data_IF_528784283723
#
_entry.id   IF_528784283723
#
_cell.length_a   1.000
_cell.length_b   1.000
_cell.length_c   1.000
_cell.angle_alpha   90.00
_cell.angle_beta   90.00
_cell.angle_gamma   90.00
#
_symmetry.space_group_name_H-M   'P 1'
#
loop_
_entity.id
_entity.type
_entity.pdbx_description
1 polymer ?
#
# COMPACT_ATOMS: atom_id res chain seq x y z
N UNK A 1 2.73 -7.74 -20.92
CA UNK A 1 1.58 -7.51 -19.57
C UNK A 1 2.08 -6.51 -18.72
N UNK A 2 1.13 -5.39 -17.96
CA UNK A 2 1.44 -5.13 -17.01
C UNK A 2 2.22 -5.51 -15.68
N UNK A 3 3.64 -5.61 -15.90
CA UNK A 3 3.97 -6.85 -14.60
C UNK A 3 4.91 -5.89 -13.58
N UNK A 4 3.20 -5.36 -12.88
CA UNK A 4 3.65 -4.37 -11.45
C UNK A 4 3.42 -5.06 -10.40
N UNK A 5 4.18 -5.87 -9.40
CA UNK A 5 3.32 -6.14 -7.85
C UNK A 5 2.29 -5.23 -7.17
N UNK A 6 1.13 -6.33 -6.79
CA UNK A 6 0.67 -5.65 -5.66
C UNK A 6 1.28 -4.86 -4.55
N UNK A 7 0.47 -4.19 -3.89
CA UNK A 7 1.22 -3.44 -2.55
C UNK A 7 1.32 -4.47 -1.95
N UNK A 8 -0.17 -5.73 -1.64
CA UNK A 8 0.88 -6.79 -0.12
C UNK A 8 2.27 -7.56 -0.70
N UNK A 9 2.23 -7.53 -2.25
CA UNK A 9 3.73 -8.19 -3.00
C UNK A 9 5.02 -6.96 -2.47
N UNK A 10 4.80 -5.78 -2.68
CA UNK A 10 5.91 -4.91 -2.70
C UNK A 10 5.94 -4.74 -0.74
N UNK A 11 5.02 -4.99 -0.15
CA UNK A 11 5.50 -5.14 1.22
C UNK A 11 6.03 -6.43 1.36
N UNK A 12 5.50 -7.92 1.35
CA UNK A 12 6.50 -8.51 1.41
C UNK A 12 8.00 -8.53 0.94
N UNK A 13 8.55 -8.13 0.03
CA UNK A 13 9.70 -7.71 -0.88
C UNK A 13 10.43 -6.47 -0.03
N UNK A 14 9.90 -5.80 0.80
CA UNK A 14 10.33 -4.75 1.60
C UNK A 14 10.77 -5.31 3.11
N UNK A 15 9.52 -5.98 3.44
CA UNK A 15 9.78 -6.33 4.97
C UNK A 15 10.89 -7.77 5.05
N UNK A 16 10.94 -8.45 3.90
CA UNK A 16 12.35 -9.40 3.77
C UNK A 16 13.52 -8.85 3.34
N UNK A 17 13.82 -7.44 3.11
CA UNK A 17 14.61 -7.03 2.43
C UNK A 17 15.31 -6.42 3.72
N UNK A 18 14.20 -5.83 4.57
CA UNK A 18 14.76 -5.58 6.08
C UNK A 18 15.46 -6.02 6.86
N UNK A 19 14.66 -7.29 6.82
CA UNK A 19 15.09 -8.52 8.18
C UNK A 19 16.52 -8.95 7.79
N UNK A 20 16.11 -9.31 6.40
CA UNK A 20 17.92 -10.07 6.16
C UNK A 20 18.83 -8.95 6.23
N UNK A 21 18.99 -7.62 5.53
CA UNK A 21 19.80 -6.19 6.35
C UNK A 21 20.09 -6.74 7.63
N UNK A 22 18.86 -6.48 8.68
CA UNK A 22 18.94 -6.30 9.88
C UNK A 22 19.76 -7.33 11.05
N UNK A 23 19.65 -8.59 9.71
CA UNK A 23 20.44 -9.44 10.11
C UNK A 23 22.22 -10.07 9.76
N UNK A 24 22.16 -8.72 8.72
CA UNK A 24 23.25 -8.89 8.15
C UNK A 24 23.79 -10.04 7.26
N UNK A 25 22.89 -10.60 6.57
CA UNK A 25 22.95 -11.59 5.52
C UNK A 25 23.33 -11.00 4.67
N UNK A 26 24.15 -12.26 3.85
CA UNK A 26 24.66 -11.39 2.30
C UNK A 26 23.83 -11.40 1.42
N UNK A 27 23.16 -10.13 0.58
CA UNK A 27 22.79 -10.33 -0.22
C UNK A 27 23.24 -10.89 -1.49
N UNK A 28 24.33 -11.41 -1.66
CA UNK A 28 24.75 -12.54 -2.67
C UNK A 28 24.20 -13.64 -2.47
N UNK A 29 24.53 -14.00 -1.26
CA UNK A 29 23.98 -15.71 -0.53
C UNK A 29 22.15 -15.50 -1.23
N UNK A 30 21.68 -14.59 -0.81
CA UNK A 30 20.42 -14.43 -1.26
C UNK A 30 20.19 -14.53 -3.17
N UNK A 31 20.88 -13.91 -3.65
CA UNK A 31 20.89 -13.60 -5.05
C UNK A 31 20.95 -15.52 -5.40
N UNK A 32 22.04 -16.22 -4.78
CA UNK A 32 22.17 -17.48 -4.97
C UNK A 32 21.04 -18.52 -4.96
N UNK A 33 20.54 -18.27 -3.94
CA UNK A 33 19.30 -19.00 -3.91
C UNK A 33 17.97 -18.57 -4.18
N UNK A 34 17.76 -16.98 -4.83
CA UNK A 34 16.45 -16.93 -5.75
C UNK A 34 17.16 -17.20 -7.28
N UNK A 35 18.46 -17.25 -7.27
CA UNK A 35 18.60 -17.62 -8.72
C UNK A 35 18.34 -19.78 -9.12
N UNK A 36 17.65 -20.83 -8.11
CA UNK A 36 17.45 -21.46 -7.93
C UNK A 36 15.73 -21.48 -8.75
N UNK A 37 15.15 -21.06 -8.22
CA UNK A 37 13.29 -20.93 -8.58
C UNK A 37 13.77 -20.28 -10.14
N UNK A 38 14.53 -19.66 -10.06
CA UNK A 38 14.38 -19.03 -11.61
C UNK A 38 14.64 -20.07 -12.24
N UNK A 39 16.08 -20.80 -12.21
CA UNK A 39 16.13 -22.57 -12.94
C UNK A 39 14.28 -23.01 -13.72
N UNK A 40 14.47 -22.80 -12.09
CA UNK A 40 13.01 -24.12 -12.17
C UNK A 40 11.55 -23.77 -12.38
N UNK A 41 11.53 -22.33 -12.69
CA UNK A 41 10.18 -21.43 -12.62
C UNK A 41 8.78 -22.04 -13.85
N UNK A 42 9.46 -22.71 -14.34
CA UNK A 42 8.74 -23.44 -15.29
C UNK A 42 7.51 -25.01 -14.92
N UNK A 43 8.57 -25.61 -13.56
CA UNK A 43 8.04 -26.46 -13.55
C UNK A 43 6.61 -26.35 -12.91
N UNK A 44 6.20 -27.54 -12.46
CA UNK A 44 4.86 -27.29 -12.05
C UNK A 44 5.01 -27.33 -10.48
N UNK A 45 5.79 -27.61 -9.99
CA UNK A 45 5.97 -27.96 -8.80
C UNK A 45 7.75 -26.58 -8.10
N UNK A 46 7.79 -25.91 -8.95
CA UNK A 46 8.75 -25.12 -8.79
C UNK A 46 9.03 -24.28 -7.33
N UNK A 47 8.28 -23.90 -6.54
CA UNK A 47 7.75 -23.25 -5.41
C UNK A 47 8.13 -24.72 -4.14
N UNK A 48 7.66 -25.17 -4.15
CA UNK A 48 8.00 -26.61 -3.32
C UNK A 48 9.02 -27.40 -3.25
N UNK A 49 9.57 -27.40 -4.91
CA UNK A 49 11.18 -27.44 -4.76
C UNK A 49 12.31 -26.39 -4.28
N UNK A 50 11.46 -24.98 -4.52
CA UNK A 50 12.84 -24.39 -3.98
C UNK A 50 12.40 -23.77 -2.45
N UNK A 51 11.62 -24.36 -1.97
CA UNK A 51 11.48 -24.50 -0.46
C UNK A 51 11.99 -25.88 -0.23
N UNK A 52 12.03 -26.64 -0.46
CA UNK A 52 12.94 -27.85 -0.38
C UNK A 52 14.29 -27.83 -0.14
N UNK A 53 14.85 -26.90 -1.48
CA UNK A 53 16.31 -26.43 -2.14
C UNK A 53 16.49 -25.31 -0.97
N UNK A 54 15.87 -24.54 -0.12
CA UNK A 54 16.24 -23.92 0.45
C UNK A 54 16.58 -24.30 2.11
N UNK A 55 15.51 -25.37 2.51
CA UNK A 55 15.63 -26.63 3.88
C UNK A 55 16.79 -27.23 3.65
N UNK A 56 17.22 -27.31 1.93
CA UNK A 56 18.60 -28.43 2.05
C UNK A 56 19.78 -27.28 2.66
N UNK A 57 19.55 -26.12 2.21
CA UNK A 57 20.72 -25.28 2.40
C UNK A 57 21.14 -25.08 3.95
N UNK A 58 19.72 -25.05 4.77
CA UNK A 58 20.22 -24.91 6.24
C UNK A 58 20.57 -26.62 6.75
N UNK A 59 19.95 -27.09 6.01
CA UNK A 59 20.41 -28.84 6.89
C UNK A 59 22.18 -28.95 6.35
N UNK A 60 22.35 -29.19 5.08
CA UNK A 60 23.88 -29.57 4.45
C UNK A 60 24.70 -28.03 4.48
N UNK A 61 24.22 -26.91 4.79
CA UNK A 61 25.04 -25.99 4.89
C UNK A 61 26.24 -26.09 5.62
N UNK A 62 26.41 -26.86 7.07
CA UNK A 62 28.09 -26.99 6.91
C UNK A 62 28.87 -28.32 6.29
N UNK A 63 28.16 -28.53 5.28
CA UNK A 63 28.92 -29.52 4.26
C UNK A 63 29.43 -28.41 3.07
N UNK A 64 29.24 -27.36 2.67
CA UNK A 64 28.68 -26.68 1.67
C UNK A 64 29.38 -25.25 1.55
N UNK A 65 29.11 -24.29 3.24
CA UNK A 65 30.22 -23.55 2.91
C UNK A 65 31.00 -23.92 4.01
N UNK A 66 32.48 -22.97 3.31
CA UNK A 66 33.47 -22.59 3.74
C UNK A 66 33.44 -22.12 5.51
N UNK A 67 32.40 -21.86 6.09
CA UNK A 67 32.02 -21.20 7.22
C UNK A 67 31.07 -20.79 7.82
N UNK A 68 30.91 -20.99 9.00
CA UNK A 68 29.77 -21.34 9.75
C UNK A 68 28.71 -19.85 9.62
N UNK A 69 29.39 -18.87 9.71
CA UNK A 69 29.02 -17.60 8.53
C UNK A 69 27.84 -17.80 7.76
N UNK A 70 27.62 -18.79 6.65
CA UNK A 70 27.07 -19.10 5.59
C UNK A 70 25.80 -19.92 5.91
N UNK A 71 25.97 -20.92 6.92
CA UNK A 71 24.53 -21.50 7.14
C UNK A 71 23.62 -20.38 8.31
N UNK A 72 24.59 -19.29 8.67
CA UNK A 72 23.10 -18.39 9.33
C UNK A 72 22.54 -17.51 8.47
N UNK A 73 23.15 -17.46 7.21
CA UNK A 73 22.38 -16.55 5.97
C UNK A 73 21.08 -17.53 5.82
N UNK A 74 21.55 -18.72 5.78
CA UNK A 74 20.79 -19.50 4.87
C UNK A 74 19.24 -19.98 6.00
N UNK A 75 19.67 -19.84 7.40
CA UNK A 75 18.71 -19.90 8.24
C UNK A 75 17.62 -18.29 8.13
N UNK A 76 18.66 -17.15 8.15
CA UNK A 76 17.60 -16.29 8.25
C UNK A 76 17.53 -16.06 6.56
N UNK A 77 17.22 -16.46 5.97
CA UNK A 77 16.32 -16.54 4.20
C UNK A 77 15.67 -17.34 4.46
N UNK A 78 16.01 -18.66 5.41
CA UNK A 78 14.55 -19.74 4.98
C UNK A 78 13.10 -18.96 6.33
N UNK A 79 14.07 -18.42 7.72
CA UNK A 79 12.87 -17.50 8.33
C UNK A 79 12.26 -16.94 7.58
N UNK A 80 12.82 -15.81 7.12
CA UNK A 80 12.35 -14.61 6.23
C UNK A 80 10.70 -14.87 4.95
N UNK A 81 11.34 -15.86 4.27
CA UNK A 81 10.09 -16.55 3.29
C UNK A 81 9.58 -16.93 3.68
N UNK A 82 9.87 -18.47 4.71
CA UNK A 82 8.65 -18.76 5.40
C UNK A 82 7.52 -17.87 5.61
N UNK A 83 8.49 -16.65 6.52
CA UNK A 83 7.06 -15.97 7.13
C UNK A 83 6.42 -14.87 5.99
N UNK A 84 6.76 -14.62 4.72
CA UNK A 84 6.66 -13.72 3.64
C UNK A 84 6.21 -14.12 2.36
N UNK A 85 6.40 -15.46 2.21
CA UNK A 85 6.11 -16.13 1.10
C UNK A 85 5.18 -17.57 1.02
N UNK A 86 4.66 -17.55 2.40
CA UNK A 86 3.93 -19.18 2.13
C UNK A 86 2.63 -18.99 1.56
N UNK A 87 1.81 -17.62 0.92
CA UNK A 87 1.01 -17.17 0.74
C UNK A 87 1.01 -17.16 -1.05
N UNK A 88 2.01 -17.40 -1.26
CA UNK A 88 2.55 -17.29 -2.86
C UNK A 88 2.98 -18.68 -3.97
N UNK A 89 1.34 -18.71 -4.30
CA UNK A 89 1.28 -19.99 -5.09
C UNK A 89 2.00 -20.02 -6.61
N UNK A 90 2.07 -18.90 -6.76
CA UNK A 90 2.67 -18.17 -8.01
C UNK A 90 3.86 -17.87 -8.52
N UNK A 91 4.97 -18.66 -8.81
CA UNK A 91 6.29 -18.88 -9.10
C UNK A 91 6.74 -17.73 -9.72
N UNK A 92 6.55 -17.19 -10.57
CA UNK A 92 6.36 -15.82 -11.41
C UNK A 92 6.65 -14.24 -10.63
N UNK A 93 5.42 -14.63 -10.03
CA UNK A 93 5.39 -13.46 -8.72
C UNK A 93 6.45 -13.79 -7.96
N UNK A 94 6.09 -14.89 -7.57
CA UNK A 94 7.31 -14.54 -6.48
C UNK A 94 9.11 -14.58 -6.51
N UNK A 95 9.48 -14.67 -8.00
CA UNK A 95 10.68 -14.20 -8.38
C UNK A 95 10.48 -13.14 -8.41
N UNK A 96 9.54 -11.99 -8.99
CA UNK A 96 9.53 -10.42 -8.88
C UNK A 96 9.38 -10.13 -7.85
N UNK A 97 9.30 -10.73 -6.64
CA UNK A 97 9.31 -10.55 -4.86
C UNK A 97 10.61 -10.53 -4.55
N UNK A 98 11.47 -12.23 -4.78
CA UNK A 98 12.51 -12.29 -4.46
C UNK A 98 14.02 -11.49 -5.46
N UNK A 99 13.72 -11.12 -6.41
CA UNK A 99 13.89 -10.14 -7.18
C UNK A 99 13.94 -8.45 -7.09
N UNK A 100 12.92 -8.25 -6.07
CA UNK A 100 12.71 -6.96 -5.42
C UNK A 100 13.59 -6.76 -4.55
N UNK A 101 13.64 -7.64 -3.66
CA UNK A 101 13.94 -7.92 -2.39
C UNK A 101 15.59 -7.91 -2.53
N UNK A 102 16.12 -8.34 -3.23
CA UNK A 102 17.13 -8.48 -3.81
C UNK A 102 18.34 -6.82 -3.64
N UNK A 103 17.27 -5.76 -5.03
CA UNK A 103 17.78 -4.80 -5.10
C UNK A 103 17.15 -3.89 -3.75
N UNK A 104 16.53 -4.12 -3.04
CA UNK A 104 16.09 -3.56 -1.87
C UNK A 104 17.18 -3.40 -0.99
N UNK A 105 17.65 -4.75 -0.48
CA UNK A 105 18.98 -5.23 0.46
C UNK A 105 19.91 -4.35 -0.13
N UNK A 106 20.60 -4.33 -1.36
CA UNK A 106 21.99 -3.52 -1.89
C UNK A 106 21.32 -1.84 -1.59
N UNK A 107 20.09 -1.70 -1.89
CA UNK A 107 20.06 -0.34 -1.65
C UNK A 107 19.85 -0.10 -0.33
N UNK A 108 19.25 -0.70 0.65
CA UNK A 108 19.61 -0.51 1.95
C UNK A 108 20.59 -0.58 2.64
N UNK A 109 21.50 -1.24 2.45
CA UNK A 109 23.38 -1.62 2.89
C UNK A 109 23.73 -0.05 3.03
N UNK A 110 23.05 0.96 1.90
CA UNK A 110 23.98 2.30 2.10
C UNK A 110 23.36 3.37 2.08
N UNK A 111 22.09 3.39 2.30
CA UNK A 111 21.05 4.28 2.65
C UNK A 111 20.85 3.75 4.62
N UNK A 112 20.57 4.97 5.15
CA UNK A 112 20.36 4.79 6.77
C UNK A 112 18.72 4.12 6.85
N UNK A 113 18.66 3.36 7.14
CA UNK A 113 17.67 2.29 7.04
C UNK A 113 16.35 2.85 8.12
N UNK A 114 16.77 3.68 9.45
CA UNK A 114 15.92 4.55 10.02
C UNK A 114 14.80 5.16 9.65
N UNK A 115 15.80 6.49 8.89
CA UNK A 115 15.03 7.51 8.46
C UNK A 115 14.00 7.24 7.38
N UNK A 116 14.10 6.03 6.82
CA UNK A 116 13.41 5.71 5.73
C UNK A 116 12.22 4.60 6.07
N UNK A 117 12.13 3.46 7.16
CA UNK A 117 11.29 3.09 8.11
C UNK A 117 9.96 3.95 8.32
N UNK A 118 10.50 5.12 8.54
CA UNK A 118 9.75 6.13 9.49
C UNK A 118 8.47 6.47 8.25
N UNK A 119 9.65 6.75 6.94
CA UNK A 119 8.74 7.63 5.83
C UNK A 119 7.85 6.79 4.65
N UNK A 120 8.24 5.07 5.38
CA UNK A 120 6.77 4.03 4.57
C UNK A 120 6.16 3.37 5.66
N UNK A 121 6.32 3.63 7.12
CA UNK A 121 5.50 3.90 8.10
C UNK A 121 4.62 4.66 7.75
N UNK A 122 4.65 6.02 7.66
CA UNK A 122 4.09 7.36 7.77
C UNK A 122 3.45 7.31 6.24
N UNK A 123 3.71 6.86 5.16
CA UNK A 123 2.98 6.59 4.13
C UNK A 123 1.76 5.23 3.99
N UNK A 124 2.36 4.03 4.32
CA UNK A 124 0.98 3.32 4.93
C UNK A 124 -0.02 3.86 6.12
N UNK A 125 0.52 4.61 6.89
CA UNK A 125 -0.71 5.12 7.89
C UNK A 125 -1.25 6.55 7.24
N UNK A 126 -1.10 6.86 6.16
CA UNK A 126 -1.53 7.55 5.41
C UNK A 126 -2.56 7.09 4.68
N UNK A 127 -2.31 5.96 4.27
CA UNK A 127 -3.11 5.29 3.16
C UNK A 127 -4.33 4.84 4.07
N UNK A 128 -4.18 4.00 5.02
CA UNK A 128 -5.06 3.39 5.72
C UNK A 128 -6.21 4.67 6.57
N UNK A 129 -5.68 5.58 7.12
CA UNK A 129 -6.93 6.81 7.15
C UNK A 129 -7.35 7.26 5.56
N UNK A 130 -7.00 7.45 4.52
CA UNK A 130 -7.52 7.68 3.79
C UNK A 130 -8.83 6.82 3.25
N UNK A 131 -8.37 5.28 3.27
CA UNK A 131 -9.27 4.17 3.21
C UNK A 131 -10.30 3.49 4.35
N UNK A 132 -10.25 4.42 5.57
CA UNK A 132 -11.18 4.26 6.86
C UNK A 132 -12.14 5.86 6.39
N UNK A 133 -11.64 6.95 6.26
CA UNK A 133 -12.56 7.74 5.64
C UNK A 133 -13.29 7.46 4.51
N UNK A 134 -12.25 6.85 3.82
CA UNK A 134 -13.93 6.62 2.53
C UNK A 134 -14.44 5.40 3.00
N UNK A 135 -14.48 4.41 3.92
CA UNK A 135 -15.49 3.64 4.45
C UNK A 135 -16.89 4.44 5.55
N UNK A 136 -16.09 5.29 5.97
CA UNK A 136 -17.07 6.20 7.01
C UNK A 136 -18.16 6.88 6.00
N UNK A 137 -17.30 7.42 4.61
CA UNK A 137 -18.62 7.79 3.77
C UNK A 137 -18.88 7.12 3.05
N UNK A 138 -18.86 6.16 2.67
CA UNK A 138 -19.89 4.64 2.16
C UNK A 138 -20.78 4.52 3.24
N UNK A 139 -20.35 3.99 4.47
CA UNK A 139 -21.66 4.11 5.26
C UNK A 139 -22.58 4.90 6.05
N UNK A 140 -22.14 5.91 5.60
CA UNK A 140 -22.85 6.93 6.32
C UNK A 140 -23.95 7.56 4.51
N UNK A 141 -23.25 7.23 3.27
CA UNK A 141 -24.10 7.91 2.39
C UNK A 141 -25.31 6.36 2.52
N UNK A 142 -24.96 4.81 2.82
CA UNK A 142 -26.02 3.98 2.81
C UNK A 142 -27.42 4.18 3.54
N UNK A 143 -27.50 5.10 4.61
CA UNK A 143 -28.12 5.67 5.20
C UNK A 143 -28.89 7.00 4.70
N UNK A 144 -28.37 7.86 3.41
CA UNK A 144 -29.15 8.64 2.84
C UNK A 144 -29.14 8.46 1.20
N UNK A 145 -30.27 8.11 0.64
CA UNK A 145 -30.62 8.04 -0.83
C UNK A 145 -30.35 9.25 -1.27
N UNK A 146 -29.59 9.79 -2.08
CA UNK A 146 -28.73 10.56 -2.78
C UNK A 146 -29.70 10.51 -4.55
N UNK A 147 -29.91 11.26 -4.76
CA UNK A 147 -30.67 11.17 -6.47
C UNK A 147 -30.14 12.71 -7.30
N UNK A 148 -30.04 12.75 -8.51
CA UNK A 148 -29.43 13.77 -9.30
C UNK A 148 -30.45 15.14 -9.39
N UNK A 149 -30.14 15.86 -9.24
CA UNK A 149 -31.17 17.19 -9.04
C UNK A 149 -31.70 17.41 -7.74
N UNK A 150 -31.20 16.56 -6.72
CA UNK A 150 -32.00 16.57 -5.36
C UNK A 150 -31.33 18.10 -4.94
N UNK A 151 -31.98 18.61 -3.99
CA UNK A 151 -31.31 19.85 -2.99
C UNK A 151 -31.30 19.35 -1.70
N UNK A 152 -30.01 19.25 -0.89
CA UNK A 152 -30.11 19.09 0.41
C UNK A 152 -29.29 20.33 1.32
N UNK A 153 -29.57 19.97 2.05
CA UNK A 153 -28.59 21.41 3.29
C UNK A 153 -26.98 20.58 3.32
N UNK A 154 -26.24 21.19 3.09
CA UNK A 154 -24.98 21.38 3.59
C UNK A 154 -24.56 22.37 4.24
N UNK A 155 -22.98 22.57 4.96
CA UNK A 155 -22.34 23.10 6.16
C UNK A 155 -21.49 23.73 5.15
N UNK A 156 -21.05 24.87 5.25
CA UNK A 156 -19.99 25.52 5.05
C UNK A 156 -18.70 25.40 5.96
N UNK A 157 -18.03 25.09 5.45
CA UNK A 157 -16.79 24.14 6.14
C UNK A 157 -15.48 24.81 6.19
N UNK A 158 -15.00 25.40 5.31
CA UNK A 158 -13.75 25.97 5.44
C UNK A 158 -14.06 27.02 3.79
N UNK A 159 -13.24 27.96 4.50
CA UNK A 159 -12.92 29.41 2.86
C UNK A 159 -11.71 29.11 2.63
N UNK A 160 -11.14 29.34 1.50
CA UNK A 160 -9.71 28.85 0.89
C UNK A 160 -9.55 30.21 -0.07
N UNK A 161 -7.87 30.36 0.30
CA UNK A 161 -7.40 31.22 -0.97
C UNK A 161 -8.10 31.19 -2.11
N UNK A 162 -8.40 32.06 -2.96
CA UNK A 162 -8.75 32.02 -4.76
C UNK A 162 -10.32 32.15 -4.49
N UNK A 163 -11.15 32.73 -3.15
CA UNK A 163 -13.08 32.27 -3.08
C UNK A 163 -13.33 30.64 -3.32
N UNK A 164 -12.48 30.00 -2.33
CA UNK A 164 -13.18 28.71 -2.69
C UNK A 164 -13.52 28.48 -1.72
N UNK A 165 -15.02 28.13 -1.51
CA UNK A 165 -15.38 27.71 -0.22
C UNK A 165 -15.91 26.24 -0.03
N UNK A 166 -15.65 24.88 0.97
CA UNK A 166 -15.61 23.85 0.77
C UNK A 166 -17.10 23.94 1.67
N UNK A 167 -17.98 22.67 0.97
CA UNK A 167 -19.19 22.53 1.77
C UNK A 167 -19.20 20.99 2.33
N UNK A 168 -20.02 20.88 3.26
CA UNK A 168 -20.32 19.49 3.56
C UNK A 168 -21.90 19.49 3.71
N UNK A 169 -22.25 18.16 3.05
CA UNK A 169 -23.38 17.94 3.02
C UNK A 169 -24.14 17.31 4.58
N UNK A 170 -25.31 17.70 4.92
CA UNK A 170 -25.24 17.52 6.43
C UNK A 170 -26.02 16.66 7.00
N UNK A 171 -25.18 15.42 7.87
CA UNK A 171 -25.35 14.29 8.41
C UNK A 171 -24.83 13.20 7.42
N UNK A 172 -23.36 13.22 6.92
CA UNK A 172 -22.36 13.18 6.17
C UNK A 172 -21.17 14.09 6.08
N UNK A 173 -20.38 12.57 6.07
CA UNK A 173 -18.73 13.06 5.78
C UNK A 173 -18.01 13.73 3.89
N UNK A 174 -19.36 14.00 3.12
CA UNK A 174 -19.16 14.07 1.54
C UNK A 174 -19.17 15.65 1.62
N UNK A 175 -17.89 15.96 1.06
CA UNK A 175 -17.55 17.18 0.80
C UNK A 175 -17.30 17.64 -0.77
N UNK A 176 -17.51 18.73 -0.94
CA UNK A 176 -16.62 19.41 -2.04
C UNK A 176 -16.62 21.01 -1.89
N UNK A 177 -15.62 21.49 -2.73
CA UNK A 177 -15.02 22.61 -2.67
C UNK A 177 -14.98 23.77 -4.23
N UNK A 178 -15.51 23.96 -4.07
CA UNK A 178 -16.08 25.41 -5.30
C UNK A 178 -15.74 26.49 -5.07
N UNK A 179 -15.19 27.26 -6.45
CA UNK A 179 -15.30 28.55 -6.69
C UNK A 179 -16.66 29.29 -6.49
N UNK A 180 -16.75 30.29 -5.62
CA UNK A 180 -17.59 31.02 -5.04
C UNK A 180 -17.17 32.69 -5.16
N UNK A 181 -16.89 33.40 -6.11
CA UNK A 181 -16.23 34.52 -6.37
C UNK A 181 -17.14 35.56 -6.29
N UNK A 182 -18.79 35.54 -6.44
CA UNK A 182 -19.59 36.48 -5.82
C UNK A 182 -20.57 36.10 -4.35
N UNK A 183 -20.07 34.99 -3.74
CA UNK A 183 -20.47 34.39 -2.37
C UNK A 183 -19.77 34.22 -1.27
N UNK A 184 -18.33 34.47 -1.89
CA UNK A 184 -17.75 34.52 -0.87
C UNK A 184 -17.69 34.50 0.25
N UNK A 185 -17.49 36.27 0.34
CA UNK A 185 -17.18 37.36 1.36
C UNK A 185 -18.98 37.21 2.31
N UNK A 186 -20.02 36.58 1.17
CA UNK A 186 -21.40 36.83 2.16
C UNK A 186 -21.50 35.47 2.91
N UNK A 187 -20.91 34.88 2.48
CA UNK A 187 -20.66 33.07 3.38
C UNK A 187 -19.87 33.11 4.83
N UNK A 188 -19.91 32.95 5.63
CA UNK A 188 -19.99 32.25 7.15
C UNK A 188 -19.53 31.10 7.03
N UNK A 189 -18.50 30.54 7.82
CA UNK A 189 -18.03 29.05 8.36
C UNK A 189 -19.71 28.65 9.48
N UNK A 190 -19.95 27.66 9.46
CA UNK A 190 -20.76 26.74 10.03
C UNK A 190 -22.19 26.96 9.39
N UNK A 191 -22.30 28.20 8.57
CA UNK A 191 -23.71 28.60 7.81
C UNK A 191 -23.96 27.18 7.15
N UNK A 192 -25.86 27.16 6.79
CA UNK A 192 -26.23 26.24 6.50
C UNK A 192 -26.80 26.77 5.39
N UNK A 193 -26.43 26.02 4.18
CA UNK A 193 -26.80 26.47 2.74
C UNK A 193 -27.44 25.08 2.16
N UNK A 194 -28.29 25.64 0.98
CA UNK A 194 -29.05 24.30 -0.19
C UNK A 194 -28.00 24.15 -1.28
N UNK A 195 -27.49 23.42 -1.18
CA UNK A 195 -27.21 22.76 -2.38
C UNK A 195 -27.54 21.60 -3.46
N UNK A 196 -27.17 21.79 -4.92
CA UNK A 196 -27.95 20.63 -5.52
C UNK A 196 -26.96 19.56 -6.14
N UNK A 197 -27.46 18.42 -5.68
CA UNK A 197 -26.55 17.57 -6.71
C UNK A 197 -26.62 17.90 -8.03
N UNK A 198 -25.25 17.16 -8.65
CA UNK A 198 -24.82 17.54 -9.90
C UNK A 198 -24.32 16.29 -10.64
N UNK A 199 -23.41 15.34 -10.20
CA UNK A 199 -23.05 14.73 -10.25
C UNK A 199 -23.03 12.94 -8.82
N UNK A 200 -23.25 12.17 -9.16
CA UNK A 200 -23.39 10.54 -8.30
C UNK A 200 -22.52 9.81 -9.01
N UNK A 201 -20.98 9.31 -7.92
CA UNK A 201 -20.74 7.92 -8.44
C UNK A 201 -20.72 7.52 -7.40
N UNK A 202 -21.27 6.30 -7.73
CA UNK A 202 -21.68 4.55 -7.20
C UNK A 202 -22.78 5.48 -5.89
N UNK A 203 -23.70 5.95 -6.00
CA UNK A 203 -24.55 6.52 -4.82
C UNK A 203 -24.26 7.60 -4.11
N UNK A 204 -22.66 8.25 -4.00
CA UNK A 204 -21.91 9.07 -3.27
C UNK A 204 -22.02 10.42 -4.30
N UNK A 205 -22.34 11.57 -3.67
CA UNK A 205 -22.60 13.14 -4.73
C UNK A 205 -21.27 13.35 -4.95
N UNK A 206 -20.52 13.22 -5.68
CA UNK A 206 -19.60 13.71 -6.28
C UNK A 206 -19.36 15.49 -6.79
N UNK A 207 -20.25 15.84 -7.03
CA UNK A 207 -20.35 17.18 -7.65
C UNK A 207 -21.87 17.81 -6.76
N UNK A 208 -22.20 19.13 -6.37
CA UNK A 208 -23.29 19.43 -6.19
C UNK A 208 -22.53 21.28 -6.21
N UNK A 209 -23.75 22.26 -6.45
CA UNK A 209 -23.59 23.49 -6.10
C UNK A 209 -24.44 24.13 -5.28
N UNK A 210 -24.40 24.87 -4.88
CA UNK A 210 -25.04 26.10 -4.21
C UNK A 210 -26.10 26.49 -5.45
N UNK A 211 -27.51 26.42 -4.41
CA UNK A 211 -28.76 27.31 -5.79
C UNK A 211 -29.34 28.14 -4.12
N UNK A 212 -29.18 28.39 -3.30
CA UNK A 212 -29.43 29.76 -2.55
C UNK A 212 -28.47 30.77 -3.03
#
# INVERSE_FOLDING_TARGET
>A
MNDTLTESQWQSAHKIAIELIKSETDPNEVSKANSYLRSMSDRPDAISRFFKYISTLVSSGNQIGHSKKTVEYYRNIAAAYKEYLSDQDNPQVMLQILGWTSRLMRYYKTAPIAERDAKLQEKAAIADNQAQRLAEIKASVKSQVFELGKIVDAKVVNKTSGNKVTYEIVGTSIRNTIKEPKMFDKLEIDQIVKVQINEIDDGIPKKFKRVD
#
